data_IF_444463432745
#
_entry.id   IF_444463432745
#
_cell.length_a   1.000
_cell.length_b   1.000
_cell.length_c   1.000
_cell.angle_alpha   90.00
_cell.angle_beta   90.00
_cell.angle_gamma   90.00
#
_symmetry.space_group_name_H-M   'P 1'
#
loop_
_entity.id
_entity.type
_entity.pdbx_description
1 polymer ?
#
# COMPACT_ATOMS: atom_id res chain seq x y z
N UNK A 1 -4.96 13.72 -5.04
CA UNK A 1 -4.90 13.29 -4.07
C UNK A 1 -4.55 11.56 -3.98
N UNK A 2 -3.31 11.41 -2.82
CA UNK A 2 -2.35 10.47 -2.84
C UNK A 2 -3.27 9.33 -1.52
N UNK A 3 -3.06 7.64 -2.41
CA UNK A 3 -3.76 6.74 -1.57
C UNK A 3 -2.39 6.05 -1.32
N UNK A 4 -2.24 5.11 -1.01
CA UNK A 4 -1.05 4.50 -0.41
C UNK A 4 -1.75 2.97 -0.13
N UNK A 5 -1.78 1.89 -0.94
CA UNK A 5 -2.00 0.43 -0.68
C UNK A 5 -0.50 -0.06 -0.32
N UNK A 6 -0.84 -1.08 0.91
CA UNK A 6 0.37 -1.31 1.80
C UNK A 6 0.22 -2.74 1.89
N UNK A 7 0.79 -3.72 1.22
CA UNK A 7 1.17 -4.92 1.36
C UNK A 7 2.14 -4.98 2.39
N UNK A 8 1.59 -6.09 3.80
CA UNK A 8 2.46 -6.46 3.98
C UNK A 8 2.44 -7.90 4.47
N UNK A 9 3.63 -8.76 3.78
CA UNK A 9 4.00 -9.93 4.22
C UNK A 9 4.59 -10.67 5.18
N UNK A 10 4.20 -12.39 5.23
CA UNK A 10 5.33 -12.72 6.64
C UNK A 10 6.06 -13.49 5.40
N UNK A 11 6.07 -13.95 4.53
CA UNK A 11 7.24 -14.27 3.47
C UNK A 11 7.12 -13.59 2.25
N UNK A 12 8.13 -13.16 1.53
CA UNK A 12 8.19 -12.92 -0.18
C UNK A 12 7.69 -13.39 -1.08
N UNK A 13 6.89 -14.17 -0.83
CA UNK A 13 6.36 -15.58 -1.92
C UNK A 13 5.10 -15.34 -2.48
N UNK A 14 4.28 -14.06 -2.01
CA UNK A 14 3.13 -14.11 -2.59
C UNK A 14 2.89 -12.53 -2.73
N UNK A 15 2.55 -12.09 -4.40
CA UNK A 15 1.96 -11.09 -4.52
C UNK A 15 0.78 -10.47 -4.28
N UNK A 16 0.60 -9.83 -3.58
CA UNK A 16 -0.68 -9.10 -2.73
C UNK A 16 -1.94 -8.75 -4.06
N UNK A 17 -2.42 -9.71 -4.85
CA UNK A 17 -3.81 -9.72 -5.62
C UNK A 17 -4.04 -8.64 -5.47
N UNK A 18 -4.94 -8.58 -4.10
CA UNK A 18 -6.25 -7.93 -3.37
C UNK A 18 -5.87 -6.72 -3.66
N UNK A 19 -4.66 -6.13 -3.84
CA UNK A 19 -4.37 -4.19 -3.86
C UNK A 19 -3.89 -4.21 -5.33
N UNK A 20 -3.71 -4.84 -6.23
CA UNK A 20 -4.39 -5.00 -7.74
C UNK A 20 -5.75 -4.16 -7.78
N UNK A 21 -6.59 -5.45 -7.65
CA UNK A 21 -8.03 -4.97 -7.69
C UNK A 21 -8.43 -3.50 -7.07
N UNK A 22 -8.12 -3.52 -5.50
CA UNK A 22 -8.11 -2.12 -5.20
C UNK A 22 -7.52 -0.92 -5.78
N UNK A 23 -7.14 -1.17 -6.22
CA UNK A 23 -6.00 -0.24 -7.50
C UNK A 23 -6.93 -0.49 -8.76
N UNK A 24 -7.63 -1.35 -9.52
CA UNK A 24 -7.91 -0.75 -10.48
C UNK A 24 -9.32 -0.29 -9.78
N UNK A 25 -10.11 -0.52 -8.72
CA UNK A 25 -11.74 0.31 -8.50
C UNK A 25 -11.28 1.71 -8.50
N UNK A 26 -9.86 1.95 -7.40
CA UNK A 26 -9.63 3.20 -6.96
C UNK A 26 -9.42 3.77 -8.50
N UNK A 27 -8.74 3.73 -9.04
CA UNK A 27 -8.21 3.87 -10.91
C UNK A 27 -9.51 4.51 -11.60
N UNK A 28 -10.74 3.42 -11.71
CA UNK A 28 -11.87 3.85 -12.35
C UNK A 28 -12.66 4.45 -11.44
N UNK A 29 -13.24 4.88 -10.43
CA UNK A 29 -13.86 5.76 -9.79
C UNK A 29 -13.60 7.06 -9.22
N UNK A 30 -12.39 7.21 -9.35
CA UNK A 30 -11.66 7.97 -8.68
C UNK A 30 -10.55 8.41 -9.34
N UNK A 31 -10.51 9.00 -10.72
CA UNK A 31 -9.97 9.21 -11.25
C UNK A 31 -8.13 10.18 -11.44
N UNK A 32 -8.84 11.63 -10.47
CA UNK A 32 -7.87 12.20 -10.28
C UNK A 32 -6.94 12.24 -8.76
N UNK A 33 -7.17 10.50 -8.17
CA UNK A 33 -6.64 10.10 -6.76
C UNK A 33 -5.13 9.67 -7.76
N UNK A 34 -4.48 9.87 -6.83
CA UNK A 34 -2.75 9.06 -7.41
C UNK A 34 -2.59 7.71 -6.31
N UNK A 35 -2.55 6.79 -6.59
CA UNK A 35 -2.39 5.33 -5.99
C UNK A 35 -0.98 5.40 -6.19
N UNK A 36 -0.61 4.64 -5.21
CA UNK A 36 0.57 3.70 -5.01
C UNK A 36 0.47 2.26 -4.30
N UNK A 37 1.26 1.46 -4.80
CA UNK A 37 1.38 -0.32 -4.20
C UNK A 37 2.94 0.22 -3.59
N UNK A 38 2.74 -0.22 -2.16
CA UNK A 38 3.81 -0.50 -1.50
C UNK A 38 4.08 -2.01 -0.80
N UNK A 39 5.34 -2.59 -0.95
CA UNK A 39 5.28 -3.90 -0.52
C UNK A 39 6.22 -4.13 0.81
N UNK A 40 5.56 -4.32 2.13
CA UNK A 40 6.84 -4.58 2.96
C UNK A 40 6.39 -5.40 3.28
N UNK A 41 7.14 -6.55 4.58
CA UNK A 41 7.05 -7.61 5.49
C UNK A 41 7.54 -7.23 6.74
N UNK A 42 7.15 -8.57 7.65
CA UNK A 42 7.01 -8.20 8.80
C UNK A 42 8.76 -8.57 9.74
N UNK A 43 9.23 -8.50 8.45
CA UNK A 43 11.17 -8.37 8.67
C UNK A 43 11.63 -6.67 8.61
N UNK A 44 10.86 -5.80 7.84
CA UNK A 44 11.22 -4.47 7.58
C UNK A 44 11.51 -3.47 8.78
N UNK A 45 12.69 -2.84 8.87
CA UNK A 45 12.69 -2.10 10.22
C UNK A 45 12.09 -0.59 10.45
N UNK A 46 11.20 -1.49 11.67
CA UNK A 46 10.15 -0.78 12.16
C UNK A 46 9.90 0.93 11.59
N UNK A 47 10.98 1.29 12.37
CA UNK A 47 10.46 2.83 12.68
C UNK A 47 10.73 3.53 10.70
N UNK A 48 11.88 3.41 9.94
CA UNK A 48 11.94 3.59 8.89
C UNK A 48 10.79 2.90 8.10
N UNK A 49 10.34 1.66 8.50
CA UNK A 49 9.01 1.32 7.49
C UNK A 49 7.63 2.33 7.96
N UNK A 50 7.82 2.79 9.40
CA UNK A 50 6.67 3.92 9.55
C UNK A 50 6.85 4.82 9.08
N UNK A 51 7.97 5.61 9.02
CA UNK A 51 8.55 6.79 8.15
C UNK A 51 8.23 7.05 7.20
N UNK A 52 7.98 6.21 5.74
CA UNK A 52 7.72 5.67 4.72
C UNK A 52 6.36 5.59 4.50
N UNK A 53 5.50 4.70 5.18
CA UNK A 53 3.83 4.82 4.85
C UNK A 53 3.69 6.22 5.05
N UNK A 54 4.22 6.86 6.09
CA UNK A 54 3.55 8.11 6.72
C UNK A 54 4.06 9.29 5.37
N UNK A 55 5.29 8.93 4.79
CA UNK A 55 5.66 10.10 3.96
C UNK A 55 5.01 10.48 2.21
N UNK A 56 5.07 12.20 2.07
CA UNK A 56 3.76 12.80 1.22
C UNK A 56 2.51 12.28 1.51
N UNK A 57 2.53 13.10 2.90
CA UNK A 57 1.03 13.36 3.60
C UNK A 57 -0.36 12.12 3.09
N UNK A 58 -0.31 10.64 2.69
CA UNK A 58 -1.18 10.44 2.20
C UNK A 58 -2.46 11.13 2.72
N UNK A 59 -3.37 10.67 1.94
CA UNK A 59 -5.33 11.05 2.51
C UNK A 59 -6.04 9.94 2.98
N UNK A 60 -5.40 8.59 2.73
CA UNK A 60 -5.93 7.45 3.08
C UNK A 60 -4.91 6.14 2.95
N UNK A 61 -4.77 5.43 3.82
CA UNK A 61 -3.97 4.41 3.80
C UNK A 61 -5.13 2.61 4.02
N UNK A 62 -4.33 2.12 2.63
CA UNK A 62 -5.15 0.66 2.53
C UNK A 62 -4.23 -0.49 3.39
N UNK A 63 -4.10 -1.16 4.23
CA UNK A 63 -3.54 -2.58 4.39
C UNK A 63 -3.98 -3.91 4.30
N UNK A 64 -3.19 -4.61 3.24
CA UNK A 64 -3.58 -6.22 3.29
C UNK A 64 -1.96 -6.51 3.81
N UNK A 65 -3.00 -7.28 4.84
CA UNK A 65 -1.71 -8.23 5.83
C UNK A 65 -2.34 -9.57 5.51
N UNK A 66 -0.87 -10.44 5.29
CA UNK A 66 -1.36 -11.90 5.72
C UNK A 66 0.10 -12.91 5.91
#
# INVERSE_FOLDING_TARGET
>A
MLLKLIGVNARFIHSCLALFYVRTALEHNLPECQTEIIQYTINDPYYPTLRDIGAGEPAALFFSVY
#
